data_IF_136365698858
#
_entry.id   IF_136365698858
#
_cell.length_a   1.000
_cell.length_b   1.000
_cell.length_c   1.000
_cell.angle_alpha   90.00
_cell.angle_beta   90.00
_cell.angle_gamma   90.00
#
_symmetry.space_group_name_H-M   'P 1'
#
loop_
_entity.id
_entity.type
_entity.pdbx_description
1 polymer ?
#
# COMPACT_ATOMS: atom_id res chain seq x y z
N UNK A 1 -71.27 6.07 -8.32
CA UNK A 1 -70.02 5.08 -8.20
C UNK A 1 -69.00 5.28 -8.99
N UNK A 2 -68.00 6.02 -8.65
CA UNK A 2 -66.55 5.88 -9.28
C UNK A 2 -65.35 6.40 -8.49
N UNK A 3 -64.82 5.73 -7.85
CA UNK A 3 -63.85 5.38 -7.49
C UNK A 3 -63.07 3.89 -6.89
N UNK A 4 -62.23 3.28 -8.19
CA UNK A 4 -61.48 2.05 -7.78
C UNK A 4 -60.68 2.16 -8.97
N UNK A 5 -60.21 2.67 -9.18
CA UNK A 5 -59.58 3.06 -10.65
C UNK A 5 -57.92 3.83 -10.13
N UNK A 6 -57.13 3.32 -9.41
CA UNK A 6 -56.03 3.94 -8.36
C UNK A 6 -55.37 2.89 -8.24
N UNK A 7 -55.75 1.52 -7.91
CA UNK A 7 -54.61 0.27 -7.73
C UNK A 7 -53.88 -0.34 -8.07
N UNK A 8 -53.21 0.08 -9.27
CA UNK A 8 -52.15 -0.57 -9.97
C UNK A 8 -51.45 0.42 -10.60
N UNK A 9 -50.60 0.91 -10.07
CA UNK A 9 -49.37 2.00 -10.08
C UNK A 9 -48.42 1.76 -8.77
N UNK A 10 -48.29 1.11 -8.20
CA UNK A 10 -47.75 0.70 -6.80
C UNK A 10 -47.10 -0.45 -6.93
N UNK A 11 -46.79 -1.37 -7.83
CA UNK A 11 -45.51 -2.71 -8.11
C UNK A 11 -44.44 -2.02 -8.41
N UNK A 12 -43.94 -1.27 -8.36
CA UNK A 12 -41.90 -0.64 -8.93
C UNK A 12 -41.56 -0.51 -7.57
N UNK A 13 -40.40 -1.27 -7.26
CA UNK A 13 -39.83 -1.00 -6.21
C UNK A 13 -39.51 -1.95 -4.67
N UNK A 14 -39.47 -2.86 -4.31
CA UNK A 14 -38.74 -3.23 -3.39
C UNK A 14 -37.96 -3.59 -3.54
N UNK A 15 -36.66 -3.20 -4.65
CA UNK A 15 -35.37 -3.87 -3.98
C UNK A 15 -34.61 -2.77 -3.64
N UNK A 16 -34.46 -3.01 -2.56
CA UNK A 16 -33.55 -2.27 -1.42
C UNK A 16 -34.19 -2.58 0.12
N UNK A 17 -32.73 -3.42 0.87
CA UNK A 17 -32.00 -3.19 0.98
C UNK A 17 -30.88 -4.18 1.23
N UNK A 18 -29.53 -4.39 0.59
CA UNK A 18 -28.56 -5.04 0.25
C UNK A 18 -28.21 -4.49 2.16
N UNK A 19 -27.91 -5.35 3.19
CA UNK A 19 -27.40 -4.99 4.57
C UNK A 19 -25.93 -5.36 4.03
N UNK A 20 -25.49 -4.27 3.95
CA UNK A 20 -24.16 -3.75 3.56
C UNK A 20 -23.78 -3.83 5.07
N UNK A 21 -22.95 -4.68 5.89
CA UNK A 21 -22.77 -5.07 7.13
C UNK A 21 -21.24 -3.83 7.06
N UNK A 22 -22.32 -2.71 7.98
CA UNK A 22 -20.71 -1.95 8.00
C UNK A 22 -19.31 -2.50 7.98
N UNK A 23 -18.37 -2.29 7.59
CA UNK A 23 -17.12 -2.63 7.32
C UNK A 23 -16.58 -2.59 8.80
N UNK A 24 -16.52 -3.73 9.84
CA UNK A 24 -15.68 -3.67 11.64
C UNK A 24 -14.65 -2.84 11.04
N UNK A 25 -14.23 -1.70 11.23
CA UNK A 25 -13.08 -1.31 11.34
C UNK A 25 -12.09 -0.88 12.52
N UNK A 26 -10.71 -0.89 12.27
CA UNK A 26 -9.70 -0.51 13.48
C UNK A 26 -9.38 0.86 13.42
N UNK A 27 -9.57 1.71 14.36
CA UNK A 27 -9.43 2.72 14.39
C UNK A 27 -8.09 2.89 15.57
N UNK A 28 -6.98 3.15 15.20
CA UNK A 28 -5.89 3.79 16.18
C UNK A 28 -5.76 5.23 16.40
N UNK A 29 -5.74 5.60 17.48
CA UNK A 29 -5.38 6.92 17.73
C UNK A 29 -4.24 7.34 18.05
N UNK A 30 -3.86 8.44 18.35
CA UNK A 30 -2.34 9.29 18.31
C UNK A 30 -1.83 8.98 19.46
N UNK A 31 -2.77 8.33 20.71
CA UNK A 31 -2.50 7.79 22.22
C UNK A 31 -1.96 6.50 21.67
N UNK A 32 -1.92 5.60 21.35
CA UNK A 32 -1.92 3.71 20.79
C UNK A 32 -3.10 3.31 21.32
N UNK A 33 -4.15 3.89 21.84
CA UNK A 33 -5.69 3.25 21.61
C UNK A 33 -6.05 2.53 20.04
N UNK A 34 -6.62 1.79 20.31
CA UNK A 34 -7.57 1.17 19.62
C UNK A 34 -8.84 0.69 19.60
N UNK A 35 -9.62 1.57 18.68
CA UNK A 35 -11.35 1.07 18.48
C UNK A 35 -11.83 0.65 17.61
N UNK A 36 -12.13 -0.65 18.07
CA UNK A 36 -13.01 -1.22 17.08
C UNK A 36 -14.48 -1.24 16.82
N UNK A 37 -14.91 -1.16 15.27
CA UNK A 37 -16.22 -0.64 15.20
C UNK A 37 -16.74 -0.54 13.42
N UNK A 38 -18.00 -0.35 13.91
CA UNK A 38 -18.46 -0.03 12.30
C UNK A 38 -18.48 2.04 12.32
N UNK A 39 -18.23 2.38 11.12
CA UNK A 39 -18.32 3.58 11.09
C UNK A 39 -19.26 4.02 10.63
N UNK A 40 -20.23 4.22 11.29
CA UNK A 40 -21.36 5.12 10.82
C UNK A 40 -21.83 6.42 10.21
N UNK A 41 -21.00 7.19 10.73
CA UNK A 41 -20.84 8.16 10.13
C UNK A 41 -19.68 9.29 10.16
N UNK A 42 -19.74 10.25 9.11
CA UNK A 42 -18.05 10.94 9.83
C UNK A 42 -18.68 12.45 9.11
N UNK A 43 -18.95 13.55 10.48
CA UNK A 43 -19.53 14.28 9.82
C UNK A 43 -18.61 15.77 11.01
N UNK A 44 -18.34 16.69 9.91
CA UNK A 44 -17.50 18.16 10.58
C UNK A 44 -16.13 17.13 11.38
N UNK A 45 -15.22 16.39 10.92
CA UNK A 45 -14.34 15.95 10.71
C UNK A 45 -14.36 14.80 12.17
N UNK A 46 -15.15 14.41 12.55
CA UNK A 46 -15.92 13.41 13.88
C UNK A 46 -16.46 12.05 13.28
N UNK A 47 -15.73 11.05 13.44
CA UNK A 47 -15.94 9.34 13.42
C UNK A 47 -16.97 8.92 14.40
N UNK A 48 -18.29 9.31 14.06
CA UNK A 48 -19.52 8.16 14.87
C UNK A 48 -19.00 6.60 14.46
N UNK A 49 -18.12 6.03 15.86
CA UNK A 49 -18.12 4.97 15.58
C UNK A 49 -18.94 4.21 16.03
N UNK A 50 -19.74 2.77 15.94
CA UNK A 50 -20.43 1.78 16.71
C UNK A 50 -19.58 0.63 17.01
N UNK A 51 -19.02 0.96 18.37
CA UNK A 51 -18.57 -0.03 18.80
C UNK A 51 -19.21 -1.19 19.37
N UNK A 52 -19.43 -2.56 19.43
CA UNK A 52 -19.99 -3.69 20.40
C UNK A 52 -19.65 -3.57 21.25
N UNK A 53 -18.20 -3.04 21.77
CA UNK A 53 -18.44 -3.05 23.30
C UNK A 53 -17.71 -1.83 23.80
N UNK A 54 -18.11 -0.61 23.49
CA UNK A 54 -17.87 0.60 23.62
C UNK A 54 -19.16 1.60 23.52
N UNK A 55 -20.77 0.84 22.61
CA UNK A 55 -21.30 1.76 22.29
C UNK A 55 -21.08 2.34 21.03
N UNK A 56 -21.59 4.17 21.42
CA UNK A 56 -21.47 4.43 20.00
C UNK A 56 -20.36 5.73 20.56
N UNK A 57 -19.47 5.83 19.96
CA UNK A 57 -18.20 6.55 19.96
C UNK A 57 -18.11 7.83 19.07
N UNK A 58 -17.64 8.64 19.74
CA UNK A 58 -17.46 10.01 18.23
C UNK A 58 -15.91 9.97 18.45
N UNK A 59 -15.58 10.02 17.45
CA UNK A 59 -13.47 10.08 17.39
C UNK A 59 -13.19 11.26 16.83
N UNK A 60 -12.59 12.41 16.88
CA UNK A 60 -12.15 13.14 15.97
C UNK A 60 -11.07 12.89 15.09
N UNK A 61 -10.68 13.41 13.77
CA UNK A 61 -10.36 12.66 12.83
C UNK A 61 -8.88 13.15 13.31
N UNK A 62 -8.55 14.25 13.51
CA UNK A 62 -7.27 14.72 14.01
C UNK A 62 -7.06 13.86 15.56
N UNK A 63 -7.28 13.13 16.21
CA UNK A 63 -6.77 12.25 16.93
C UNK A 63 -7.02 10.83 16.31
N UNK A 64 -7.30 10.19 15.36
CA UNK A 64 -7.04 9.41 14.29
C UNK A 64 -5.50 9.20 13.59
N UNK A 65 -5.17 7.79 13.85
CA UNK A 65 -3.59 8.03 13.47
C UNK A 65 -3.84 7.62 11.86
N UNK A 66 -3.96 5.81 12.39
CA UNK A 66 -4.81 5.19 10.92
C UNK A 66 -6.00 4.58 11.56
N UNK A 67 -6.77 4.42 9.84
CA UNK A 67 -7.92 3.54 10.50
C UNK A 67 -7.56 2.31 9.10
N UNK A 68 -7.74 0.61 9.76
CA UNK A 68 -7.75 0.38 9.28
C UNK A 68 -9.12 -0.63 9.24
N UNK A 69 -8.90 -1.70 7.47
CA UNK A 69 -10.26 -2.72 7.74
C UNK A 69 -10.11 -3.48 8.02
N UNK A 70 -10.79 -4.12 9.59
CA UNK A 70 -10.59 -5.31 10.08
C UNK A 70 -11.72 -6.45 9.44
N UNK A 71 -10.53 -6.77 7.66
CA UNK A 71 -10.85 -7.80 7.65
C UNK A 71 -10.31 -8.91 8.09
N UNK A 72 -11.10 -9.90 8.38
CA UNK A 72 -10.88 -11.51 8.61
C UNK A 72 -9.37 -11.87 8.49
N UNK A 73 -8.80 -12.62 9.50
CA UNK A 73 -7.36 -12.83 9.62
C UNK A 73 -7.10 -13.96 8.51
N UNK A 74 -6.85 -13.78 7.21
CA UNK A 74 -6.12 -14.08 5.85
C UNK A 74 -5.93 -13.47 4.65
N UNK A 75 -4.99 -11.89 5.20
CA UNK A 75 -4.65 -11.11 4.66
C UNK A 75 -3.34 -10.45 4.75
N UNK A 76 -2.94 -10.42 5.80
CA UNK A 76 -1.94 -9.61 6.50
C UNK A 76 -0.87 -9.72 5.77
N UNK A 77 -0.72 -9.26 4.59
CA UNK A 77 0.76 -8.88 4.45
C UNK A 77 0.72 -7.54 2.84
N UNK A 78 -0.66 -7.28 2.62
CA UNK A 78 -0.72 -6.78 1.24
C UNK A 78 -1.25 -4.85 1.08
N UNK A 79 -1.12 -4.07 2.45
CA UNK A 79 -1.89 -3.55 2.78
C UNK A 79 -0.47 -2.14 2.71
N UNK A 80 0.27 -2.79 3.04
CA UNK A 80 1.83 -1.66 3.76
C UNK A 80 2.23 -1.28 2.26
N UNK A 81 2.33 -2.49 1.21
CA UNK A 81 3.09 -2.65 0.56
C UNK A 81 2.73 -2.50 -1.35
N UNK A 82 1.66 -0.92 -1.35
CA UNK A 82 0.90 -1.21 -2.56
C UNK A 82 0.96 0.07 -3.13
N UNK A 83 1.84 1.14 -2.35
CA UNK A 83 2.58 2.26 -3.38
C UNK A 83 3.41 2.13 -4.11
N UNK A 84 4.81 1.70 -3.46
CA UNK A 84 6.11 1.00 -3.84
C UNK A 84 6.14 0.19 -4.91
N UNK A 85 5.07 -1.27 -5.15
CA UNK A 85 4.85 -2.00 -5.93
C UNK A 85 4.58 -1.54 -7.41
N UNK A 86 3.62 -0.55 -7.04
CA UNK A 86 3.37 0.56 -8.35
C UNK A 86 4.68 1.61 -9.17
N UNK A 87 4.76 2.10 -8.31
CA UNK A 87 6.07 2.43 -8.63
C UNK A 87 7.43 2.08 -8.60
N UNK A 88 7.62 0.69 -8.62
CA UNK A 88 8.81 -0.08 -8.81
C UNK A 88 8.64 -0.59 -9.79
N UNK A 89 7.13 -1.34 -10.39
CA UNK A 89 6.89 -1.43 -12.03
C UNK A 89 6.69 -0.65 -12.87
N UNK A 90 6.14 0.88 -12.85
CA UNK A 90 6.56 1.80 -13.58
C UNK A 90 8.17 2.19 -13.61
N UNK A 91 8.78 2.25 -13.08
CA UNK A 91 10.17 2.45 -12.95
C UNK A 91 11.03 1.47 -13.61
N UNK A 92 10.64 -0.11 -13.68
CA UNK A 92 11.04 -0.88 -14.43
C UNK A 92 10.35 -0.91 -16.06
N UNK A 93 9.08 -0.68 -16.25
CA UNK A 93 8.70 -0.01 -17.36
C UNK A 93 9.46 0.98 -18.29
N UNK A 94 10.12 1.80 -17.27
CA UNK A 94 10.65 2.67 -17.73
C UNK A 94 12.16 2.42 -18.16
N UNK A 95 13.22 1.53 -17.25
CA UNK A 95 14.43 0.94 -17.58
C UNK A 95 14.68 -0.27 -18.88
N UNK A 96 13.09 -0.54 -18.93
CA UNK A 96 13.33 -1.82 -19.85
C UNK A 96 13.20 -1.15 -21.18
N UNK A 97 12.35 0.40 -21.48
CA UNK A 97 11.74 0.66 -22.55
C UNK A 97 12.89 1.83 -23.17
N UNK A 98 13.99 2.15 -22.33
CA UNK A 98 15.04 2.88 -22.43
C UNK A 98 16.44 2.36 -22.83
N UNK A 99 16.16 2.68 -24.50
CA UNK A 99 17.38 1.95 -24.59
C UNK A 99 18.83 1.93 -24.28
N UNK A 100 19.16 3.65 -23.54
CA UNK A 100 20.25 3.93 -22.81
C UNK A 100 20.81 3.35 -21.31
N UNK A 101 19.89 3.16 -21.11
CA UNK A 101 19.59 2.05 -19.29
C UNK A 101 20.01 1.02 -19.78
N UNK A 102 19.16 0.17 -20.81
CA UNK A 102 19.48 -1.25 -20.89
C UNK A 102 20.95 -1.38 -21.53
N UNK A 103 21.50 -0.49 -22.61
CA UNK A 103 23.40 -0.47 -22.76
C UNK A 103 23.67 -0.25 -21.84
N UNK A 104 23.58 0.57 -21.04
CA UNK A 104 24.63 0.64 -19.65
C UNK A 104 24.27 -0.84 -18.60
N UNK A 105 23.23 -0.96 -18.44
CA UNK A 105 22.51 -2.25 -17.62
C UNK A 105 23.58 -3.28 -18.01
N UNK A 106 23.67 -3.67 -19.54
CA UNK A 106 24.44 -4.99 -20.41
C UNK A 106 25.91 -4.73 -19.98
N UNK A 107 26.63 -2.98 -19.91
CA UNK A 107 27.61 -2.74 -19.62
C UNK A 107 28.10 -3.32 -18.61
N UNK A 108 27.01 -2.92 -17.34
CA UNK A 108 27.26 -3.23 -15.87
C UNK A 108 27.69 -4.95 -16.12
N UNK A 109 26.48 -5.57 -16.56
CA UNK A 109 26.56 -7.25 -16.50
C UNK A 109 28.11 -7.99 -16.53
N UNK A 110 28.81 -7.33 -17.38
CA UNK A 110 29.87 -7.62 -17.68
C UNK A 110 31.34 -6.75 -16.94
N UNK A 111 30.73 -5.99 -15.80
CA UNK A 111 31.67 -5.87 -14.94
C UNK A 111 31.69 -6.84 -13.87
N UNK A 112 33.12 -6.95 -14.06
CA UNK A 112 33.67 -7.91 -12.49
C UNK A 112 33.92 -7.48 -11.48
N UNK A 113 33.14 -5.84 -11.19
CA UNK A 113 32.59 -5.73 -9.69
C UNK A 113 31.89 -6.01 -9.22
N UNK A 114 30.75 -5.84 -10.37
CA UNK A 114 29.14 -6.21 -10.26
C UNK A 114 29.04 -7.76 -10.21
N UNK A 115 30.25 -8.33 -11.28
CA UNK A 115 29.68 -9.97 -10.91
C UNK A 115 30.16 -10.33 -9.16
N UNK A 116 31.22 -9.72 -9.19
CA UNK A 116 31.42 -10.15 -7.50
C UNK A 116 30.65 -9.80 -6.52
N UNK A 117 29.70 -8.88 -6.59
CA UNK A 117 28.60 -8.93 -5.45
C UNK A 117 27.35 -9.40 -6.11
N UNK A 118 27.29 -9.84 -7.21
CA UNK A 118 26.06 -11.30 -6.97
C UNK A 118 26.31 -12.78 -6.97
N UNK A 119 28.03 -12.23 -6.50
CA UNK A 119 28.39 -13.76 -5.90
C UNK A 119 28.77 -13.29 -4.53
N UNK A 120 28.03 -12.85 -4.22
CA UNK A 120 28.33 -12.34 -2.67
C UNK A 120 26.98 -12.14 -1.81
N UNK A 121 26.52 -13.78 -1.20
CA UNK A 121 25.31 -14.31 -0.71
C UNK A 121 24.50 -13.25 0.47
N UNK A 122 25.54 -12.49 1.35
CA UNK A 122 25.07 -11.86 1.85
C UNK A 122 24.36 -10.51 1.43
N UNK A 123 25.31 -9.75 0.50
CA UNK A 123 24.28 -9.12 -0.78
C UNK A 123 23.16 -9.48 -1.25
N UNK A 124 23.38 -10.61 -1.64
CA UNK A 124 21.76 -10.80 -2.42
C UNK A 124 20.71 -11.45 -1.39
N UNK A 125 20.98 -12.11 0.24
CA UNK A 125 20.04 -11.81 1.02
C UNK A 125 19.74 -10.52 1.33
N UNK A 126 20.29 -9.37 1.55
CA UNK A 126 20.22 -8.34 1.76
C UNK A 126 19.62 -7.40 0.84
N UNK A 127 19.54 -7.91 -0.50
CA UNK A 127 18.73 -7.11 -1.22
C UNK A 127 17.55 -7.60 -1.24
N UNK A 128 17.02 -8.84 -1.26
CA UNK A 128 15.83 -9.97 -1.16
C UNK A 128 15.16 -9.49 0.08
N UNK A 129 15.93 -9.40 1.15
CA UNK A 129 15.09 -9.13 2.25
C UNK A 129 14.71 -7.47 2.46
N UNK A 130 15.16 -6.72 1.61
CA UNK A 130 15.58 -5.09 1.88
C UNK A 130 16.10 -4.67 2.88
N UNK A 131 17.00 -5.26 3.24
CA UNK A 131 17.80 -4.60 4.35
C UNK A 131 18.91 -3.75 3.96
N UNK A 132 18.75 -2.40 3.86
CA UNK A 132 19.51 -1.61 3.13
C UNK A 132 20.76 -0.87 4.24
N UNK A 133 20.45 -1.54 5.49
CA UNK A 133 21.72 -1.40 6.18
C UNK A 133 22.49 -2.64 6.25
N UNK A 134 22.73 -3.80 5.74
CA UNK A 134 23.06 -4.42 5.68
C UNK A 134 24.07 -4.01 4.05
N UNK A 135 23.54 -3.84 3.25
CA UNK A 135 23.72 -3.42 1.92
C UNK A 135 25.28 -2.28 2.32
N UNK A 136 24.99 -1.04 2.79
CA UNK A 136 25.65 0.15 3.32
C UNK A 136 26.79 -0.48 4.04
N UNK A 137 26.62 -1.50 4.85
CA UNK A 137 27.73 -2.17 5.45
C UNK A 137 28.85 -2.59 4.61
N UNK A 138 28.21 -3.27 3.30
CA UNK A 138 28.78 -4.03 2.66
C UNK A 138 29.80 -3.36 2.18
N UNK A 139 31.37 -3.30 1.59
CA UNK A 139 32.15 -2.49 1.50
C UNK A 139 32.15 -2.84 -0.09
N UNK A 140 31.66 -3.96 -0.87
CA UNK A 140 31.81 -4.14 -2.26
C UNK A 140 30.43 -3.78 -3.13
N UNK A 141 29.82 -2.95 -2.04
CA UNK A 141 28.89 -2.45 -2.64
C UNK A 141 28.29 -1.28 -2.60
N UNK A 142 29.23 -0.55 -1.46
CA UNK A 142 29.76 0.46 -1.21
C UNK A 142 30.97 0.96 -2.79
N UNK A 143 31.91 0.76 -3.16
CA UNK A 143 32.23 0.52 -4.15
C UNK A 143 31.66 0.18 -5.86
N UNK A 144 31.07 -0.20 -5.66
CA UNK A 144 29.43 -0.18 -7.01
C UNK A 144 29.07 0.94 -6.98
N UNK A 145 28.58 1.48 -5.41
CA UNK A 145 27.83 2.98 -5.75
C UNK A 145 29.00 4.12 -6.38
N UNK A 146 29.92 3.63 -6.28
CA UNK A 146 31.23 4.85 -6.53
C UNK A 146 31.88 4.16 -8.60
N UNK A 147 30.80 3.30 -8.82
CA UNK A 147 31.52 2.94 -10.31
C UNK A 147 30.96 4.00 -10.96
N UNK A 148 31.03 4.57 -12.33
CA UNK A 148 30.45 5.83 -13.19
C UNK A 148 29.24 5.42 -13.82
N UNK A 149 28.64 3.87 -14.57
CA UNK A 149 28.37 3.20 -14.58
C UNK A 149 26.43 3.54 -14.13
N UNK A 150 26.97 3.06 -12.23
CA UNK A 150 25.92 3.06 -11.59
C UNK A 150 25.28 4.78 -11.54
N UNK A 151 26.54 5.45 -11.09
CA UNK A 151 25.65 6.55 -11.27
C UNK A 151 25.09 7.57 -12.49
N UNK A 152 25.53 7.14 -13.41
CA UNK A 152 24.92 7.47 -14.78
C UNK A 152 23.27 6.78 -14.90
N UNK A 153 23.00 5.13 -14.63
CA UNK A 153 21.81 4.96 -14.43
C UNK A 153 21.06 6.03 -13.46
N UNK A 154 21.54 5.77 -11.85
CA UNK A 154 21.00 6.49 -11.14
C UNK A 154 20.35 8.40 -11.48
N UNK A 155 21.34 8.54 -12.38
CA UNK A 155 21.10 10.43 -12.71
C UNK A 155 20.23 9.83 -13.60
N UNK A 156 19.62 9.18 -14.34
CA UNK A 156 18.62 9.07 -15.47
C UNK A 156 17.38 8.52 -14.81
N UNK A 157 16.99 7.67 -13.62
CA UNK A 157 16.18 7.12 -13.29
C UNK A 157 15.46 7.91 -12.00
N UNK A 158 16.21 9.37 -11.76
CA UNK A 158 15.52 10.21 -11.10
C UNK A 158 14.97 11.31 -11.72
#
# INVERSE_FOLDING_TARGET
MRTILFFMLFSFLFLAQESRAGEVRAIELKDGSIVTGEVVSLINGKYTIRSASLGTVLIEESKVRVIRPVAAPAAANSALSNNNAGDVRALQDRMMNDKEIMSKIEALQNDPEFMKILEDPEVMKAVTSGDTAALMANPQFLKLMNNPTVRDIEQKVR
#
